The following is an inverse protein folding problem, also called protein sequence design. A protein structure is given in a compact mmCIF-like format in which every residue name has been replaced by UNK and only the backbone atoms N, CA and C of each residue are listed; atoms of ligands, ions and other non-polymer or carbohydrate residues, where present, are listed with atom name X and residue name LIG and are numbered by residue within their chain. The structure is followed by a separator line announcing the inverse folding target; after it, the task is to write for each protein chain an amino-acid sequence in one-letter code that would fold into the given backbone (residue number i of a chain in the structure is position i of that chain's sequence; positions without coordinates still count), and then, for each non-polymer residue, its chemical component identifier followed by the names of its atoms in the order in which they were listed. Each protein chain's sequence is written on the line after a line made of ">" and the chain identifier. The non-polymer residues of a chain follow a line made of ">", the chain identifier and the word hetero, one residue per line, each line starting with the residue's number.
data_IF_028503453469
#
_entry.id   IF_028503453469
#
_cell.length_a   1.000
_cell.length_b   1.000
_cell.length_c   1.000
_cell.angle_alpha   90.00
_cell.angle_beta   90.00
_cell.angle_gamma   90.00
#
_symmetry.space_group_name_H-M   'P 1'
#
loop_
_entity.id
_entity.type
_entity.pdbx_description
1 polymer ?
#
# COMPACT_ATOMS: atom_id res chain seq x y z
N UNK A 1 -6.74 53.12 -21.17
CA UNK A 1 -7.16 51.71 -21.08
C UNK A 1 -6.53 50.85 -20.08
N UNK A 2 -7.85 50.45 -19.48
CA UNK A 2 -7.37 49.76 -18.29
C UNK A 2 -7.77 48.30 -19.29
N UNK A 3 -6.81 47.17 -19.04
CA UNK A 3 -7.21 45.55 -18.77
C UNK A 3 -7.92 44.94 -17.69
N UNK A 4 -8.67 44.85 -17.80
CA UNK A 4 -9.23 44.16 -17.05
C UNK A 4 -8.72 42.80 -16.52
N UNK A 5 -8.66 42.11 -15.27
CA UNK A 5 -8.36 40.68 -15.11
C UNK A 5 -9.47 39.91 -15.71
N UNK A 6 -8.94 38.94 -16.46
CA UNK A 6 -10.16 38.16 -16.56
C UNK A 6 -10.25 36.86 -15.50
N UNK A 7 -11.39 36.97 -14.84
CA UNK A 7 -12.11 36.18 -13.63
C UNK A 7 -11.09 34.68 -14.65
N UNK A 8 -9.94 34.07 -13.85
CA UNK A 8 -9.43 32.92 -14.03
C UNK A 8 -10.87 32.20 -13.49
N UNK A 9 -12.08 31.30 -13.34
CA UNK A 9 -13.08 30.62 -12.56
C UNK A 9 -12.17 29.63 -11.84
N UNK A 10 -12.57 29.43 -10.97
CA UNK A 10 -11.27 28.74 -9.77
C UNK A 10 -12.47 27.52 -9.94
N UNK A 11 -11.58 27.13 -11.50
CA UNK A 11 -11.71 25.54 -11.25
C UNK A 11 -11.33 24.66 -10.23
N UNK A 12 -11.91 24.58 -9.02
CA UNK A 12 -11.68 23.87 -8.17
C UNK A 12 -11.12 22.14 -8.84
N UNK A 13 -9.79 22.04 -8.50
CA UNK A 13 -8.97 21.16 -9.17
C UNK A 13 -9.65 19.87 -8.54
N UNK A 14 -10.85 19.02 -9.66
CA UNK A 14 -11.28 18.15 -9.26
C UNK A 14 -10.09 16.55 -9.82
N UNK A 15 -10.05 16.31 -8.59
CA UNK A 15 -9.43 14.76 -8.68
C UNK A 15 -9.55 13.51 -10.17
N UNK A 16 -8.77 13.72 -11.21
CA UNK A 16 -8.92 12.90 -12.79
C UNK A 16 -9.97 11.76 -12.10
N UNK A 17 -9.78 11.29 -10.96
CA UNK A 17 -9.86 9.81 -10.44
C UNK A 17 -11.12 9.79 -9.71
N UNK A 18 -11.96 10.95 -9.70
CA UNK A 18 -13.49 10.96 -9.31
C UNK A 18 -14.46 10.90 -10.52
N UNK A 19 -15.80 10.25 -10.25
CA UNK A 19 -16.35 10.58 -11.28
C UNK A 19 -16.80 11.52 -11.25
N UNK A 20 -16.86 13.12 -10.30
CA UNK A 20 -17.04 14.40 -10.73
C UNK A 20 -16.32 15.01 -11.56
N UNK A 21 -14.91 14.32 -12.05
CA UNK A 21 -13.88 14.77 -12.85
C UNK A 21 -14.69 14.27 -14.50
N UNK A 22 -15.69 13.71 -14.68
CA UNK A 22 -16.47 13.36 -15.54
C UNK A 22 -17.83 13.43 -15.65
N UNK A 23 -17.79 14.90 -14.70
CA UNK A 23 -19.55 15.52 -14.60
C UNK A 23 -20.62 14.60 -13.90
N UNK A 24 -19.78 13.68 -13.53
CA UNK A 24 -20.79 12.51 -12.50
C UNK A 24 -20.61 13.05 -10.63
N UNK A 25 -21.28 14.14 -10.71
CA UNK A 25 -20.92 14.36 -9.04
C UNK A 25 -21.91 13.32 -8.15
N UNK A 26 -23.00 13.31 -8.14
CA UNK A 26 -24.01 12.87 -7.63
C UNK A 26 -23.32 11.05 -7.43
N UNK A 27 -22.76 10.65 -8.20
CA UNK A 27 -22.01 8.91 -8.38
C UNK A 27 -20.68 9.21 -7.58
N UNK A 28 -20.43 10.33 -7.66
CA UNK A 28 -18.64 10.70 -6.92
C UNK A 28 -19.14 11.17 -5.22
N UNK A 29 -20.32 11.52 -5.28
CA UNK A 29 -20.60 11.62 -3.78
C UNK A 29 -21.45 10.24 -2.90
N UNK A 30 -21.63 9.44 -4.05
CA UNK A 30 -22.63 7.96 -3.32
C UNK A 30 -21.18 7.38 -3.24
N UNK A 31 -19.52 7.27 -4.17
CA UNK A 31 -18.92 6.36 -3.68
C UNK A 31 -18.15 7.13 -2.65
N UNK A 32 -17.89 8.29 -2.47
CA UNK A 32 -17.15 8.17 -1.27
C UNK A 32 -18.00 8.25 0.40
N UNK A 33 -19.21 8.30 -0.47
CA UNK A 33 -20.61 7.96 1.22
C UNK A 33 -20.31 6.49 1.64
N UNK A 34 -20.13 5.58 0.59
CA UNK A 34 -19.66 3.84 0.72
C UNK A 34 -18.80 3.46 0.98
N UNK A 35 -17.57 4.58 0.59
CA UNK A 35 -16.51 4.09 1.14
C UNK A 35 -16.22 4.33 2.84
N UNK A 36 -16.65 5.59 3.04
CA UNK A 36 -16.63 6.08 4.50
C UNK A 36 -17.36 4.92 4.91
N UNK A 37 -18.36 4.73 4.76
CA UNK A 37 -19.57 3.40 5.63
C UNK A 37 -18.75 1.83 5.37
N UNK A 38 -17.79 1.60 4.46
CA UNK A 38 -16.74 0.13 4.84
C UNK A 38 -15.39 0.39 5.53
N UNK A 39 -15.32 1.61 5.59
CA UNK A 39 -13.95 1.97 6.46
C UNK A 39 -14.62 1.78 7.95
N UNK A 40 -15.49 2.46 8.30
CA UNK A 40 -16.27 2.54 9.96
C UNK A 40 -16.74 1.16 9.66
N UNK A 41 -17.21 0.52 9.18
CA UNK A 41 -17.44 -0.95 9.20
C UNK A 41 -16.61 -2.21 9.28
N UNK A 42 -15.40 -1.88 8.51
CA UNK A 42 -14.25 -2.93 9.24
C UNK A 42 -13.23 -1.81 9.77
N UNK A 43 -13.46 -0.75 10.39
CA UNK A 43 -12.54 -0.06 12.14
C UNK A 43 -13.47 -1.49 12.83
N UNK A 44 -14.66 -1.52 13.37
CA UNK A 44 -15.45 -1.76 13.66
C UNK A 44 -15.21 -3.53 14.05
N UNK A 45 -15.32 -3.95 12.80
CA UNK A 45 -14.71 -5.26 12.91
C UNK A 45 -13.60 -6.06 13.23
N UNK A 46 -12.59 -4.93 12.74
CA UNK A 46 -11.22 -5.12 13.33
C UNK A 46 -11.00 -4.97 14.67
N UNK A 47 -11.16 -4.11 15.19
CA UNK A 47 -11.06 -3.56 16.73
C UNK A 47 -9.87 -2.73 16.55
N UNK A 48 -9.21 -2.23 17.53
CA UNK A 48 -7.68 -1.75 17.50
C UNK A 48 -6.55 -2.67 17.39
N UNK A 49 -5.65 -2.30 17.14
CA UNK A 49 -4.68 -3.17 17.11
C UNK A 49 -4.11 -3.13 15.58
N UNK A 50 -3.34 -4.61 15.70
CA UNK A 50 -3.27 -5.25 14.48
C UNK A 50 -4.22 -6.03 13.28
N UNK A 51 -4.11 -5.91 11.67
CA UNK A 51 -5.04 -6.09 10.98
C UNK A 51 -5.26 -7.80 10.68
N UNK A 52 -6.31 -8.40 11.38
CA UNK A 52 -6.48 -10.16 11.38
C UNK A 52 -6.46 -10.51 9.93
N UNK A 53 -5.69 -11.50 10.01
CA UNK A 53 -5.88 -12.49 8.11
C UNK A 53 -7.28 -12.18 7.90
N UNK A 54 -8.21 -12.71 8.82
CA UNK A 54 -10.03 -12.57 8.72
C UNK A 54 -10.88 -11.98 9.18
N UNK A 55 -11.72 -11.70 9.34
CA UNK A 55 -12.89 -11.21 10.64
C UNK A 55 -12.83 -12.30 11.55
N UNK A 56 -12.79 -11.74 12.43
CA UNK A 56 -13.08 -12.91 13.99
C UNK A 56 -11.30 -13.75 14.42
N UNK A 57 -10.79 -13.60 13.15
CA UNK A 57 -9.06 -14.69 13.29
C UNK A 57 -8.27 -13.56 14.16
N UNK A 58 -8.58 -13.58 15.73
CA UNK A 58 -8.34 -12.95 16.06
C UNK A 58 -6.16 -13.41 16.64
N UNK A 59 -5.14 -12.76 16.78
CA UNK A 59 -3.98 -12.93 16.94
C UNK A 59 -3.28 -13.40 15.62
N UNK A 60 -3.93 -13.24 14.52
CA UNK A 60 -3.04 -13.63 13.40
C UNK A 60 -2.85 -11.93 12.71
N UNK A 61 -2.23 -11.95 11.35
CA UNK A 61 -2.18 -11.06 10.67
C UNK A 61 -1.65 -11.18 9.05
N UNK A 62 -1.86 -10.71 8.11
CA UNK A 62 -1.40 -10.56 6.86
C UNK A 62 -0.90 -8.70 5.94
N UNK A 63 -0.08 -9.02 5.27
CA UNK A 63 -0.20 -7.67 4.85
C UNK A 63 -0.74 -6.77 4.06
N UNK A 64 -1.02 -6.01 4.33
CA UNK A 64 -2.63 -4.93 4.16
C UNK A 64 -2.04 -3.98 2.86
N UNK A 65 -1.37 -4.70 1.89
CA UNK A 65 -0.38 -3.87 1.21
C UNK A 65 -1.48 -3.13 0.07
N UNK A 66 -2.45 -3.43 -0.36
CA UNK A 66 -3.66 -2.82 -0.84
C UNK A 66 -3.94 -1.43 -0.24
N UNK A 67 -3.58 -0.94 1.34
CA UNK A 67 -4.42 0.05 1.84
C UNK A 67 -3.47 1.06 1.23
N UNK A 68 -2.18 0.71 0.49
CA UNK A 68 -1.61 1.64 0.22
C UNK A 68 -2.14 2.87 -0.74
N UNK A 69 -3.01 2.71 -1.21
CA UNK A 69 -3.81 3.24 -2.25
C UNK A 69 -4.54 3.96 -1.48
N UNK A 70 -4.81 4.33 -0.42
CA UNK A 70 -5.82 5.00 0.24
C UNK A 70 -5.08 5.82 1.14
N UNK A 71 -3.87 6.01 0.78
CA UNK A 71 -2.27 6.73 1.08
C UNK A 71 -2.39 7.48 0.13
N UNK A 72 -1.72 6.95 -1.13
CA UNK A 72 -1.55 7.41 -2.53
C UNK A 72 -2.31 8.34 -3.23
N UNK A 73 -3.44 8.04 -2.75
CA UNK A 73 -4.69 8.82 -3.42
C UNK A 73 -5.28 10.23 -2.35
N UNK A 74 -5.10 9.90 -1.11
CA UNK A 74 -5.18 10.54 0.16
C UNK A 74 -6.66 10.32 0.41
N UNK A 75 -7.40 9.73 0.62
CA UNK A 75 -8.69 9.16 0.62
C UNK A 75 -8.67 9.16 2.32
N UNK A 76 -7.62 8.62 3.27
CA UNK A 76 -7.32 9.02 4.68
C UNK A 76 -8.82 8.03 5.20
N UNK A 77 -9.04 7.24 4.72
CA UNK A 77 -10.30 6.36 5.09
C UNK A 77 -9.36 5.32 6.39
N UNK A 78 -8.27 4.56 6.04
CA UNK A 78 -7.70 3.81 7.01
C UNK A 78 -6.67 4.67 8.06
N UNK A 79 -6.52 5.63 7.93
CA UNK A 79 -5.25 6.31 8.77
C UNK A 79 -3.90 5.84 8.99
N UNK A 80 -3.29 6.94 9.23
CA UNK A 80 -1.87 7.01 9.24
C UNK A 80 -1.25 5.90 10.54
N UNK A 81 -2.15 6.35 11.60
CA UNK A 81 -1.56 5.35 12.76
C UNK A 81 -2.03 4.08 12.47
N UNK A 82 -3.11 3.54 11.63
CA UNK A 82 -2.89 2.23 11.32
C UNK A 82 -1.79 1.57 10.23
N UNK A 83 -1.31 2.58 9.36
CA UNK A 83 0.15 2.42 8.79
C UNK A 83 0.88 2.18 9.11
N UNK A 84 1.27 3.25 10.28
CA UNK A 84 2.61 2.88 11.23
C UNK A 84 2.48 1.41 12.05
N UNK A 85 1.34 1.21 12.77
CA UNK A 85 1.02 0.08 13.06
C UNK A 85 1.49 -0.93 12.53
N UNK A 86 0.83 -1.22 11.73
CA UNK A 86 1.04 -2.21 10.33
C UNK A 86 2.72 -2.68 10.33
N UNK A 87 3.09 -1.43 9.76
CA UNK A 87 4.40 -1.48 9.29
C UNK A 87 5.37 -2.09 10.32
N UNK A 88 5.34 -1.62 11.90
CA UNK A 88 6.15 -1.58 12.71
C UNK A 88 6.02 -3.34 13.28
N UNK A 89 4.46 -3.80 13.08
CA UNK A 89 4.57 -5.21 13.27
C UNK A 89 5.12 -5.95 12.29
N UNK A 90 5.32 -5.48 10.67
CA UNK A 90 5.67 -6.36 9.88
C UNK A 90 7.47 -5.96 9.68
N UNK A 91 7.68 -5.54 10.65
CA UNK A 91 9.30 -5.28 10.82
C UNK A 91 9.82 -5.99 11.93
N UNK A 92 8.83 -6.17 13.06
CA UNK A 92 8.94 -7.97 14.40
C UNK A 92 8.67 -8.73 13.72
N UNK A 93 7.81 -9.28 12.14
CA UNK A 93 7.63 -10.55 11.53
C UNK A 93 8.87 -10.84 10.26
N UNK A 94 9.65 -9.48 10.07
CA UNK A 94 10.49 -10.29 9.14
C UNK A 94 11.59 -11.28 9.48
N UNK A 95 11.63 -12.10 8.31
CA UNK A 95 12.73 -12.90 8.22
C UNK A 95 13.54 -12.67 7.57
N UNK A 96 15.13 -13.27 7.37
CA UNK A 96 15.90 -12.82 6.28
C UNK A 96 15.83 -12.11 4.85
N UNK A 97 14.74 -12.74 4.65
CA UNK A 97 14.33 -12.47 2.85
C UNK A 97 12.89 -11.57 2.90
N UNK A 98 11.91 -11.33 3.45
CA UNK A 98 11.18 -10.68 3.80
C UNK A 98 10.21 -11.02 4.71
N UNK A 99 8.96 -10.72 4.75
CA UNK A 99 7.94 -10.36 5.36
C UNK A 99 6.62 -11.53 4.82
N UNK A 100 6.61 -12.66 5.76
CA UNK A 100 5.23 -13.37 5.11
C UNK A 100 4.14 -12.85 5.06
N UNK A 101 3.47 -13.95 4.07
CA UNK A 101 1.98 -12.77 3.50
C UNK A 101 1.02 -12.91 4.51
N UNK A 102 1.22 -13.55 5.48
CA UNK A 102 0.68 -14.43 6.54
C UNK A 102 0.90 -15.24 7.55
N UNK A 103 0.19 -15.88 8.50
CA UNK A 103 0.38 -16.66 9.49
C UNK A 103 0.26 -18.15 9.27
N UNK A 104 -0.23 -18.27 8.03
CA UNK A 104 -0.20 -19.86 7.47
C UNK A 104 1.09 -20.30 6.76
N UNK A 105 1.89 -19.43 6.40
CA UNK A 105 3.42 -19.66 5.49
C UNK A 105 4.61 -19.38 5.42
N UNK A 106 5.75 -19.17 5.40
CA UNK A 106 6.51 -18.30 4.91
C UNK A 106 7.10 -17.88 3.82
N UNK A 107 6.40 -17.69 2.72
CA UNK A 107 6.40 -16.99 2.05
C UNK A 107 5.92 -15.74 1.78
N UNK A 108 6.25 -15.04 0.40
CA UNK A 108 6.30 -13.87 0.48
C UNK A 108 6.53 -13.19 -1.03
N UNK A 109 6.20 -11.98 -0.92
CA UNK A 109 5.33 -11.20 -2.49
C UNK A 109 6.75 -10.05 -2.25
N UNK A 110 7.38 -9.92 -3.14
CA UNK A 110 8.57 -8.73 -3.24
C UNK A 110 7.76 -7.22 -3.32
N UNK A 111 6.93 -7.43 -4.58
CA UNK A 111 6.39 -6.19 -4.64
C UNK A 111 5.01 -6.13 -3.55
N UNK A 112 4.49 -7.19 -3.07
CA UNK A 112 3.43 -6.34 -1.71
C UNK A 112 4.27 -5.98 -0.57
N UNK A 113 5.72 -6.31 -0.30
CA UNK A 113 6.36 -6.17 1.12
C UNK A 113 7.10 -4.17 0.85
N UNK A 114 6.89 -4.19 -0.72
CA UNK A 114 7.56 -2.44 -1.11
C UNK A 114 6.24 -2.02 -1.15
N UNK A 115 4.68 -2.36 -1.16
CA UNK A 115 3.74 -1.61 -0.95
C UNK A 115 3.50 -1.57 0.54
N UNK A 116 3.64 -2.49 1.16
CA UNK A 116 3.94 -2.38 2.80
C UNK A 116 4.56 -1.24 3.53
N UNK A 117 6.08 -1.36 3.04
CA UNK A 117 7.27 -0.18 2.98
C UNK A 117 6.41 1.09 2.53
N UNK A 118 6.01 1.46 1.55
CA UNK A 118 5.26 2.42 1.57
C UNK A 118 4.11 3.11 2.55
N UNK A 119 3.52 2.19 3.29
CA UNK A 119 3.00 2.88 4.22
C UNK A 119 2.97 3.75 5.26
N UNK A 120 4.30 3.80 5.72
CA UNK A 120 5.20 4.34 6.57
C UNK A 120 5.89 5.95 6.14
N UNK A 121 5.57 6.94 7.09
CA UNK A 121 6.38 8.16 6.40
C UNK A 121 7.68 8.11 7.16
N UNK A 122 7.97 7.31 8.10
CA UNK A 122 9.78 6.77 8.68
C UNK A 122 10.29 6.65 7.96
N UNK A 123 11.25 6.69 7.51
CA UNK A 123 12.28 6.71 6.39
C UNK A 123 12.93 5.38 7.09
N UNK A 124 13.41 4.93 7.84
CA UNK A 124 13.90 3.97 8.58
C UNK A 124 13.01 2.45 8.86
N UNK A 125 11.64 2.69 8.86
CA UNK A 125 11.17 1.45 8.51
C UNK A 125 10.73 1.12 7.24
N UNK A 126 10.56 2.29 6.49
CA UNK A 126 10.79 1.75 4.62
C UNK A 126 11.83 1.36 4.48
N UNK A 127 12.72 1.45 5.13
CA UNK A 127 14.28 0.76 4.89
C UNK A 127 14.52 -0.33 5.28
N UNK A 128 14.46 -0.89 6.59
CA UNK A 128 13.97 -2.46 6.89
C UNK A 128 12.85 -3.20 6.66
N UNK A 129 11.81 -2.50 5.67
CA UNK A 129 11.10 -3.53 5.04
C UNK A 129 11.69 -3.38 3.98
N UNK A 130 12.18 -2.88 3.01
CA UNK A 130 12.77 -2.98 1.83
C UNK A 130 14.09 -4.22 2.07
N UNK A 131 14.72 -3.93 2.45
CA UNK A 131 16.03 -4.75 3.08
C UNK A 131 16.39 -6.01 2.84
N UNK A 132 15.21 -6.86 3.37
CA UNK A 132 15.09 -8.15 3.09
C UNK A 132 15.32 -8.51 1.85
N UNK A 133 14.52 -7.64 0.99
CA UNK A 133 14.35 -7.83 -0.59
C UNK A 133 15.17 -7.63 -1.12
N UNK A 134 16.09 -6.71 -0.74
CA UNK A 134 17.47 -6.48 -1.63
C UNK A 134 18.50 -7.84 -1.09
N UNK A 135 18.23 -8.37 -0.22
CA UNK A 135 19.27 -9.40 0.25
C UNK A 135 18.22 -10.87 -0.66
N UNK A 136 17.10 -10.95 -0.53
CA UNK A 136 17.12 -12.10 -1.43
C UNK A 136 17.48 -11.81 -3.01
N UNK A 137 17.59 -10.28 -3.24
CA UNK A 137 18.03 -10.33 -4.82
C UNK A 137 19.46 -10.85 -4.93
N UNK A 138 20.35 -10.66 -3.99
CA UNK A 138 21.43 -10.73 -3.71
C UNK A 138 22.04 -12.45 -3.47
N UNK A 139 20.93 -13.13 -2.60
CA UNK A 139 21.35 -14.19 -1.68
C UNK A 139 20.65 -15.10 -2.32
N UNK A 140 19.38 -15.13 -3.36
CA UNK A 140 18.57 -16.20 -4.00
C UNK A 140 19.48 -17.49 -4.48
N UNK A 141 19.22 -18.45 -4.28
CA UNK A 141 19.96 -19.76 -4.57
C UNK A 141 18.85 -19.96 -5.75
N UNK A 142 18.21 -19.69 -6.25
CA UNK A 142 17.17 -19.58 -7.10
C UNK A 142 17.63 -19.18 -8.60
N UNK A 143 18.33 -19.69 -9.47
CA UNK A 143 18.81 -19.64 -10.79
C UNK A 143 18.02 -18.89 -11.87
N UNK A 144 17.22 -18.34 -11.80
CA UNK A 144 16.11 -18.01 -12.53
C UNK A 144 15.67 -16.43 -12.79
N UNK A 145 15.36 -15.89 -13.27
CA UNK A 145 14.80 -14.16 -13.44
C UNK A 145 14.37 -13.87 -11.69
N UNK A 146 14.06 -12.85 -11.67
CA UNK A 146 13.35 -12.07 -10.18
C UNK A 146 12.21 -12.74 -10.24
N UNK A 147 11.90 -13.59 -9.38
CA UNK A 147 10.58 -13.84 -9.17
C UNK A 147 10.05 -13.18 -7.95
N UNK A 148 8.50 -13.55 -7.97
CA UNK A 148 7.54 -12.33 -7.05
C UNK A 148 7.05 -12.69 -5.77
N UNK A 149 7.20 -14.30 -6.03
CA UNK A 149 6.89 -15.22 -4.66
C UNK A 149 7.61 -16.32 -4.61
N UNK A 150 8.30 -16.09 -3.28
CA UNK A 150 9.59 -16.99 -2.67
C UNK A 150 9.20 -16.92 -1.14
N UNK A 151 10.35 -17.63 -0.58
CA UNK A 151 10.10 -18.56 0.98
C UNK A 151 10.87 -17.17 1.18
N UNK A 152 10.32 -16.54 2.26
CA UNK A 152 10.32 -15.24 3.78
C UNK A 152 12.06 -15.62 4.17
N UNK A 153 12.12 -17.02 4.32
CA UNK A 153 13.48 -17.61 5.43
C UNK A 153 14.67 -18.27 4.75
N UNK A 154 14.50 -18.75 3.40
CA UNK A 154 15.39 -19.32 2.70
C UNK A 154 15.56 -18.77 1.40
N UNK A 155 14.44 -18.50 0.58
CA UNK A 155 15.00 -17.34 -0.65
C UNK A 155 14.51 -18.13 -2.02
N UNK A 156 14.33 -19.25 -1.74
CA UNK A 156 14.03 -20.27 -2.95
C UNK A 156 12.56 -19.86 -3.62
N UNK A 157 12.50 -19.77 -4.60
CA UNK A 157 11.62 -18.58 -5.63
C UNK A 157 10.01 -20.17 -5.34
N UNK A 158 9.14 -19.97 -4.72
CA UNK A 158 7.91 -20.67 -5.23
C UNK A 158 7.56 -20.62 -6.70
N UNK A 159 6.87 -19.73 -7.28
CA UNK A 159 6.68 -19.39 -8.72
C UNK A 159 6.59 -17.93 -8.97
N UNK A 160 5.94 -17.58 -10.17
CA UNK A 160 5.65 -16.33 -10.56
C UNK A 160 7.25 -15.58 -10.59
N UNK A 161 7.82 -15.63 -12.12
CA UNK A 161 8.79 -15.46 -12.11
C UNK A 161 8.82 -14.77 -13.10
N UNK A 162 9.71 -13.32 -13.31
CA UNK A 162 9.77 -12.47 -14.26
C UNK A 162 8.28 -11.81 -14.67
N UNK A 163 6.94 -11.92 -14.17
CA UNK A 163 6.04 -11.19 -13.80
C UNK A 163 6.02 -9.51 -13.91
N UNK A 164 5.33 -8.94 -14.50
CA UNK A 164 5.29 -7.10 -14.57
C UNK A 164 4.93 -6.25 -13.56
N UNK A 165 3.97 -7.35 -12.50
CA UNK A 165 3.88 -7.25 -11.13
C UNK A 165 4.86 -6.26 -10.25
N UNK A 166 6.40 -7.09 -10.81
CA UNK A 166 7.92 -6.88 -9.99
C UNK A 166 7.25 -5.12 -10.05
N UNK A 167 7.24 -4.59 -11.13
CA UNK A 167 7.19 -3.16 -11.00
C UNK A 167 6.67 -2.47 -9.72
N UNK A 168 5.92 -2.75 -8.84
CA UNK A 168 5.24 -2.64 -7.72
C UNK A 168 6.39 -2.33 -6.46
N UNK A 169 7.67 -2.95 -7.27
CA UNK A 169 8.84 -2.44 -5.95
C UNK A 169 8.78 -0.84 -6.02
N UNK A 170 8.40 -0.32 -6.95
CA UNK A 170 9.16 1.56 -6.79
C UNK A 170 7.75 2.06 -6.07
N UNK A 171 6.97 1.30 -5.83
CA UNK A 171 5.51 1.94 -5.00
C UNK A 171 6.46 3.19 -3.55
N UNK A 172 7.94 2.84 -3.18
CA UNK A 172 7.88 4.05 -2.37
C UNK A 172 8.51 5.33 -2.84
N UNK A 173 8.77 5.15 -3.96
CA UNK A 173 9.31 6.43 -5.26
C UNK A 173 7.97 6.80 -5.73
N UNK A 174 7.19 6.28 -6.25
CA UNK A 174 5.48 6.49 -6.60
C UNK A 174 4.75 7.62 -5.45
N UNK A 175 5.26 7.07 -4.19
CA UNK A 175 4.85 8.13 -3.14
C UNK A 175 5.40 8.80 -3.00
N UNK A 176 7.15 8.74 -2.91
CA UNK A 176 7.60 10.48 -2.88
C UNK A 176 7.20 11.35 -3.59
N UNK A 177 6.91 11.07 -5.22
CA UNK A 177 6.73 11.54 -6.07
C UNK A 177 5.45 12.40 -5.55
N UNK A 178 4.61 12.40 -4.92
CA UNK A 178 3.13 12.61 -4.72
C UNK A 178 2.11 13.00 -5.62
N UNK A 179 2.92 12.56 -7.33
CA UNK A 179 1.65 12.50 -8.41
C UNK A 179 0.66 11.89 -7.93
N UNK A 180 -0.26 10.96 -6.99
CA UNK A 180 -1.20 10.81 -6.88
C UNK A 180 -1.72 11.08 -5.80
N UNK A 181 -1.69 12.42 -5.08
CA UNK A 181 -1.87 12.79 -4.20
C UNK A 181 -4.00 13.57 -4.85
N UNK A 182 -4.71 13.24 -4.81
CA UNK A 182 -5.90 13.92 -5.05
C UNK A 182 -6.19 15.26 -4.46
N UNK A 183 -5.99 15.92 -3.39
CA UNK A 183 -6.39 16.80 -2.73
C UNK A 183 -4.89 17.77 -3.02
N UNK A 184 -4.41 17.99 -3.93
CA UNK A 184 -3.58 19.19 -4.40
C UNK A 184 -4.24 19.96 -5.18
#
# INVERSE_FOLDING_TARGET
>A
MSISPSRRSSASRRSPLSAAFFGKEELSEEYERRARSFAEAFQEKTGGGILPLAYGEKGTFSIKYNILFDKLFGFSLIGQDVCEAETSYYIEKSNRYGVPLDTREDYTKADWILWAAALTDEKEKCEKLYAPVLAYLKGTPSRVPFGDWYYSTRGDIVHFINRSVVGGCFAPLLKVSGKCNVKR
#
